data_IF_312906222902
#
_entry.id   IF_312906222902
#
_cell.length_a   1.000
_cell.length_b   1.000
_cell.length_c   1.000
_cell.angle_alpha   90.00
_cell.angle_beta   90.00
_cell.angle_gamma   90.00
#
_symmetry.space_group_name_H-M   'P 1'
#
loop_
_entity.id
_entity.type
_entity.pdbx_description
1 polymer ?
#
# COMPACT_ATOMS: atom_id res chain seq x y z
N UNK A 1 -46.07 -17.85 -20.32
CA UNK A 1 -45.42 -17.35 -21.77
C UNK A 1 -44.70 -15.61 -21.50
N UNK A 2 -44.09 -15.79 -20.14
CA UNK A 2 -43.63 -14.76 -19.69
C UNK A 2 -41.93 -14.63 -19.58
N UNK A 3 -41.39 -14.81 -21.24
CA UNK A 3 -39.91 -14.42 -21.41
C UNK A 3 -39.30 -13.29 -20.52
N UNK A 4 -39.47 -13.50 -19.15
CA UNK A 4 -38.28 -13.39 -18.46
C UNK A 4 -36.62 -12.98 -18.19
N UNK A 5 -36.42 -12.52 -19.25
CA UNK A 5 -35.00 -12.40 -19.54
C UNK A 5 -34.56 -10.77 -20.37
N UNK A 6 -34.95 -9.77 -19.78
CA UNK A 6 -34.56 -8.48 -20.07
C UNK A 6 -34.37 -7.87 -19.07
N UNK A 7 -33.19 -7.74 -17.87
CA UNK A 7 -32.48 -6.45 -17.01
C UNK A 7 -30.99 -6.53 -17.07
N UNK A 8 -30.18 -6.35 -18.36
CA UNK A 8 -29.17 -6.35 -17.81
C UNK A 8 -28.96 -4.47 -17.48
N UNK A 9 -28.59 -4.82 -16.30
CA UNK A 9 -28.14 -3.83 -14.90
C UNK A 9 -27.50 -3.79 -13.93
N UNK A 10 -25.98 -3.40 -14.01
CA UNK A 10 -25.87 -2.39 -12.52
C UNK A 10 -24.92 -3.36 -11.38
N UNK A 11 -24.42 -2.90 -10.77
CA UNK A 11 -23.52 -2.69 -9.50
C UNK A 11 -22.80 -4.46 -9.08
N UNK A 12 -21.74 -4.42 -8.82
CA UNK A 12 -20.42 -3.40 -8.09
C UNK A 12 -19.55 -3.23 -8.45
N UNK A 13 -18.53 -2.44 -8.62
CA UNK A 13 -17.47 -2.50 -8.54
C UNK A 13 -16.42 -2.32 -7.22
N UNK A 14 -15.59 -2.47 -7.29
CA UNK A 14 -14.07 -2.04 -5.99
C UNK A 14 -14.45 -2.81 -4.84
N UNK A 15 -13.94 -4.17 -4.73
CA UNK A 15 -13.65 -4.51 -3.56
C UNK A 15 -12.01 -3.95 -3.53
N UNK A 16 -11.95 -2.67 -2.92
CA UNK A 16 -11.84 -1.82 -1.47
C UNK A 16 -10.63 -2.68 -0.80
N UNK A 17 -9.74 -1.61 -0.69
CA UNK A 17 -8.71 -1.79 0.61
C UNK A 17 -7.62 -2.50 0.29
N UNK A 18 -6.43 -2.18 -0.42
CA UNK A 18 -5.77 -3.08 0.11
C UNK A 18 -5.76 -3.12 1.21
N UNK A 19 -5.16 -3.94 2.01
CA UNK A 19 -5.08 -4.30 3.40
C UNK A 19 -4.19 -3.54 3.99
N UNK A 20 -4.26 -2.41 4.73
CA UNK A 20 -3.76 -1.87 5.73
C UNK A 20 -3.66 -2.61 6.93
N UNK A 21 -2.83 -3.94 6.63
CA UNK A 21 -2.04 -4.66 7.93
C UNK A 21 -1.59 -3.52 8.88
N UNK A 22 -2.17 -3.64 9.77
CA UNK A 22 -1.62 -2.70 11.06
C UNK A 22 0.00 -2.67 10.87
N UNK A 23 0.44 -1.95 10.71
CA UNK A 23 2.09 -2.22 10.08
C UNK A 23 2.75 -2.76 11.40
N UNK A 24 3.37 -3.78 11.13
CA UNK A 24 4.40 -3.87 12.05
C UNK A 24 5.62 -3.09 12.40
N UNK A 25 5.75 -2.78 13.51
CA UNK A 25 6.44 -1.53 13.89
C UNK A 25 8.23 -2.03 13.37
N UNK A 26 8.31 -1.98 12.14
CA UNK A 26 9.29 -2.48 11.59
C UNK A 26 10.00 -0.88 11.69
N UNK A 27 10.96 -1.22 12.13
CA UNK A 27 12.18 0.08 12.55
C UNK A 27 13.51 0.10 11.69
N UNK A 28 13.41 0.78 10.77
CA UNK A 28 14.70 1.15 10.18
C UNK A 28 15.63 2.69 10.61
N UNK A 29 16.95 2.53 10.90
CA UNK A 29 17.38 3.68 11.55
C UNK A 29 18.24 4.30 10.67
N UNK A 30 18.09 3.66 8.91
CA UNK A 30 18.75 4.45 8.27
C UNK A 30 18.54 3.13 6.93
N UNK A 31 18.73 4.48 6.04
CA UNK A 31 18.47 3.16 4.45
C UNK A 31 19.27 2.77 4.20
N UNK A 32 20.16 2.40 4.73
CA UNK A 32 21.23 1.33 4.63
C UNK A 32 21.03 -0.52 4.98
N UNK A 33 20.18 -0.10 6.13
CA UNK A 33 19.43 -1.18 7.12
C UNK A 33 18.24 -1.58 5.72
N UNK A 34 17.55 -0.36 5.78
CA UNK A 34 16.22 -0.93 5.28
C UNK A 34 16.62 -1.40 3.45
N UNK A 35 17.65 -0.99 3.25
CA UNK A 35 18.43 -1.77 1.87
C UNK A 35 18.89 -3.07 1.95
N UNK A 36 19.63 -3.66 3.01
CA UNK A 36 20.39 -4.82 3.56
C UNK A 36 18.99 -5.63 4.23
N UNK A 37 18.15 -4.90 4.73
CA UNK A 37 16.98 -6.30 4.69
C UNK A 37 15.94 -6.21 3.15
N UNK A 38 15.85 -5.98 2.63
CA UNK A 38 15.72 -5.90 1.44
C UNK A 38 13.83 -5.15 1.22
N UNK A 39 13.70 -3.94 2.11
CA UNK A 39 12.74 -3.00 2.28
C UNK A 39 12.55 -2.02 1.11
N UNK A 40 13.90 -1.54 0.52
CA UNK A 40 13.64 -0.72 -0.29
C UNK A 40 13.40 -1.00 -1.35
N UNK A 41 12.66 0.26 -2.18
CA UNK A 41 11.54 1.69 -2.03
C UNK A 41 10.56 1.42 -0.79
N UNK A 42 10.80 1.91 0.09
CA UNK A 42 9.54 1.95 1.20
C UNK A 42 8.31 3.45 0.76
N UNK A 43 7.49 2.68 0.37
CA UNK A 43 6.03 3.77 0.69
C UNK A 43 5.87 4.17 1.82
N UNK A 44 4.94 5.30 2.19
CA UNK A 44 4.24 5.74 2.87
C UNK A 44 2.76 4.75 3.14
N UNK A 45 2.97 4.49 4.21
CA UNK A 45 1.80 3.18 4.68
C UNK A 45 2.33 2.40 4.48
N UNK A 46 3.32 1.80 3.82
CA UNK A 46 3.73 0.62 4.31
C UNK A 46 4.86 0.39 5.59
N UNK A 47 4.79 -0.54 5.91
CA UNK A 47 5.64 -1.36 7.08
C UNK A 47 7.21 -1.14 7.17
N UNK A 48 7.85 0.24 8.15
CA UNK A 48 8.90 0.81 8.17
C UNK A 48 9.09 1.74 7.54
N UNK A 49 7.98 2.47 6.66
CA UNK A 49 7.98 3.77 6.50
C UNK A 49 8.68 4.91 7.90
N UNK A 50 9.63 5.36 7.78
CA UNK A 50 9.55 6.49 8.27
C UNK A 50 10.42 8.10 7.68
N UNK A 51 9.34 8.91 8.28
CA UNK A 51 9.75 10.31 7.79
C UNK A 51 10.98 10.57 7.60
N UNK A 52 12.23 9.96 8.48
CA UNK A 52 13.38 10.06 8.65
C UNK A 52 14.10 9.60 7.24
N UNK A 53 13.20 8.57 6.56
CA UNK A 53 14.20 7.74 5.92
C UNK A 53 13.86 8.69 4.31
N UNK A 54 12.85 9.16 4.42
CA UNK A 54 12.15 9.72 3.23
C UNK A 54 12.87 11.23 3.13
N UNK A 55 14.09 11.44 2.35
CA UNK A 55 14.79 12.52 2.30
C UNK A 55 14.37 13.85 1.95
N UNK A 56 13.51 13.62 0.82
CA UNK A 56 12.60 14.97 0.27
C UNK A 56 11.16 15.12 0.51
N UNK A 57 10.75 14.42 1.01
CA UNK A 57 9.37 14.34 1.02
C UNK A 57 8.25 13.82 0.53
N UNK A 58 8.22 13.27 -0.81
CA UNK A 58 7.61 12.76 -1.38
C UNK A 58 6.37 11.57 -1.41
N UNK A 59 7.36 11.04 -0.07
CA UNK A 59 5.82 9.99 0.09
C UNK A 59 6.96 8.56 -0.27
N UNK A 60 8.32 8.18 -0.68
CA UNK A 60 8.91 7.28 -0.85
C UNK A 60 10.77 7.20 -0.36
N UNK A 61 10.45 6.16 0.49
CA UNK A 61 11.75 6.09 1.73
C UNK A 61 12.60 5.60 0.82
N UNK A 62 13.88 6.21 0.90
CA UNK A 62 14.97 4.96 0.67
C UNK A 62 15.48 5.12 -1.06
N UNK A 63 15.02 6.24 -1.41
CA UNK A 63 15.33 5.87 -3.20
C UNK A 63 17.03 6.42 -3.17
#
# INVERSE_FOLDING_TARGET
MIRGLIVAAFVIAATAAGAATASADVYYKNCTAAREAGAAPIMQGEDGYAAHLDRDGDGIACE
#
